data_IF_687166864874
#
_entry.id   IF_687166864874
#
_cell.length_a   1.000
_cell.length_b   1.000
_cell.length_c   1.000
_cell.angle_alpha   90.00
_cell.angle_beta   90.00
_cell.angle_gamma   90.00
#
_symmetry.space_group_name_H-M   'P 1'
#
loop_
_entity.id
_entity.type
_entity.pdbx_description
1 polymer ?
#
# COMPACT_ATOMS: atom_id res chain seq x y z
N UNK A 1 -0.62 16.05 6.94
CA UNK A 1 -2.10 14.41 7.30
C UNK A 1 -2.63 15.31 8.91
N UNK A 2 -1.55 16.01 9.71
CA UNK A 2 -2.07 16.63 11.17
C UNK A 2 -3.52 17.22 10.73
N UNK A 3 -3.16 18.61 9.91
CA UNK A 3 -4.32 19.25 9.65
C UNK A 3 -5.82 18.73 9.04
N UNK A 4 -6.09 17.79 8.29
CA UNK A 4 -6.77 16.83 8.19
C UNK A 4 -7.70 16.28 8.93
N UNK A 5 -6.97 15.75 9.91
CA UNK A 5 -7.29 15.29 11.18
C UNK A 5 -7.32 15.90 12.22
N UNK A 6 -7.41 17.34 12.13
CA UNK A 6 -8.19 18.46 12.95
C UNK A 6 -8.63 18.82 13.00
N UNK A 7 -8.91 19.30 11.29
CA UNK A 7 -10.44 19.48 10.78
C UNK A 7 -11.59 18.75 10.55
N UNK A 8 -11.23 16.84 10.62
CA UNK A 8 -11.97 15.96 10.94
C UNK A 8 -12.89 15.97 12.47
N UNK A 9 -11.62 16.09 13.27
CA UNK A 9 -11.79 16.46 14.56
C UNK A 9 -13.17 17.90 14.72
N UNK A 10 -12.96 19.24 14.58
CA UNK A 10 -13.35 20.15 14.47
C UNK A 10 -14.96 19.75 14.15
N UNK A 11 -15.31 19.02 12.86
CA UNK A 11 -16.10 18.78 12.02
C UNK A 11 -17.22 17.85 12.68
N UNK A 12 -17.05 16.75 13.79
CA UNK A 12 -17.44 16.00 14.97
C UNK A 12 -17.64 16.57 15.99
N UNK A 13 -17.51 18.13 15.98
CA UNK A 13 -17.08 18.95 17.31
C UNK A 13 -16.62 18.38 18.76
N UNK A 14 -15.82 17.83 18.34
CA UNK A 14 -14.42 17.19 19.54
C UNK A 14 -13.26 17.58 19.57
N UNK A 15 -13.41 18.32 21.28
CA UNK A 15 -12.30 18.93 21.74
C UNK A 15 -11.15 17.95 21.59
N UNK A 16 -10.18 18.48 21.62
CA UNK A 16 -8.76 18.11 21.90
C UNK A 16 -8.52 17.25 23.65
N UNK A 17 -9.22 17.15 23.93
CA UNK A 17 -9.68 17.31 25.63
C UNK A 17 -10.26 15.96 25.29
N UNK A 18 -11.29 15.74 24.68
CA UNK A 18 -12.36 14.43 24.63
C UNK A 18 -11.46 13.42 23.91
N UNK A 19 -10.83 13.84 22.63
CA UNK A 19 -10.22 12.96 21.79
C UNK A 19 -9.01 12.59 22.74
N UNK A 20 -7.99 13.11 23.65
CA UNK A 20 -7.02 12.69 24.30
C UNK A 20 -7.38 11.59 25.04
N UNK A 21 -8.64 12.01 25.72
CA UNK A 21 -9.32 10.89 26.76
C UNK A 21 -9.66 9.63 26.30
N UNK A 22 -10.61 9.67 25.06
CA UNK A 22 -10.97 8.37 24.05
C UNK A 22 -10.03 7.42 23.62
N UNK A 23 -8.56 8.55 23.01
CA UNK A 23 -7.26 7.84 22.53
C UNK A 23 -6.53 7.10 23.73
N UNK A 24 -6.19 7.62 24.89
CA UNK A 24 -5.50 6.86 25.92
C UNK A 24 -4.41 7.49 25.77
N UNK A 25 -3.95 9.34 25.59
CA UNK A 25 -2.62 9.74 25.07
C UNK A 25 -3.36 11.01 25.95
N UNK A 26 -1.73 11.67 25.67
CA UNK A 26 -2.02 13.24 26.58
C UNK A 26 -2.92 14.29 25.56
N UNK A 27 -3.01 15.16 25.48
CA UNK A 27 -3.47 16.33 25.26
C UNK A 27 -2.33 17.23 24.35
N UNK A 28 -1.46 17.13 24.79
CA UNK A 28 0.00 17.34 23.72
C UNK A 28 0.40 16.58 22.50
N UNK A 29 0.10 15.25 23.21
CA UNK A 29 0.43 14.38 21.59
C UNK A 29 -0.94 14.15 20.51
N UNK A 30 -2.36 14.31 21.41
CA UNK A 30 -3.32 15.37 20.20
C UNK A 30 -2.70 16.58 19.45
N UNK A 31 -1.95 17.37 19.98
CA UNK A 31 -1.64 18.65 19.68
C UNK A 31 -0.62 18.40 17.93
N UNK A 32 0.12 17.58 18.25
CA UNK A 32 1.54 16.83 18.07
C UNK A 32 1.00 16.84 16.68
N UNK A 33 -0.19 15.22 16.78
CA UNK A 33 -0.75 14.71 15.59
C UNK A 33 -1.32 15.16 14.67
N UNK A 34 -2.22 16.43 15.44
CA UNK A 34 -3.19 17.55 14.33
C UNK A 34 -2.02 18.14 13.83
N UNK A 35 -0.65 18.62 14.21
CA UNK A 35 0.16 19.65 13.65
C UNK A 35 1.03 18.73 12.60
N UNK A 36 0.68 17.41 12.68
CA UNK A 36 1.54 16.86 11.61
C UNK A 36 3.06 16.43 12.30
N UNK A 37 3.55 16.71 13.60
CA UNK A 37 4.63 16.58 13.86
C UNK A 37 5.46 15.00 13.95
N UNK A 38 6.83 15.21 13.00
CA UNK A 38 7.15 13.95 13.18
C UNK A 38 7.61 12.76 14.17
N UNK A 39 7.75 13.56 15.24
CA UNK A 39 8.42 13.05 16.38
C UNK A 39 6.88 12.04 16.88
N UNK A 40 5.42 12.17 16.47
CA UNK A 40 4.67 11.88 16.95
C UNK A 40 4.60 10.31 16.76
N UNK A 41 4.24 9.33 17.49
CA UNK A 41 4.74 7.91 17.31
C UNK A 41 3.30 8.05 16.31
N UNK A 42 3.56 6.62 15.10
CA UNK A 42 2.40 6.16 14.82
C UNK A 42 1.10 5.35 15.17
N UNK A 43 1.49 4.90 16.54
CA UNK A 43 0.58 4.66 16.88
C UNK A 43 0.02 5.29 17.93
N UNK A 44 -0.18 7.03 17.92
CA UNK A 44 -0.43 8.33 18.34
C UNK A 44 -1.67 8.68 17.19
N UNK A 45 -0.54 8.54 15.85
CA UNK A 45 -1.95 9.16 14.47
C UNK A 45 -3.10 7.97 14.93
N UNK A 46 -2.38 6.31 14.87
CA UNK A 46 -3.78 5.50 14.60
C UNK A 46 -4.75 5.69 15.88
N UNK A 47 -4.33 5.60 16.77
CA UNK A 47 -5.11 5.70 18.10
C UNK A 47 -6.03 7.15 17.88
N UNK A 48 -5.69 8.04 17.31
CA UNK A 48 -6.56 9.42 16.85
C UNK A 48 -7.49 9.23 15.60
N UNK A 49 -6.90 8.39 14.65
CA UNK A 49 -7.56 8.11 13.65
C UNK A 49 -8.72 7.19 13.93
N UNK A 50 -8.66 5.78 15.11
CA UNK A 50 -9.72 5.52 15.41
C UNK A 50 -11.11 6.06 16.29
N UNK A 51 -10.42 6.82 17.29
CA UNK A 51 -11.41 7.76 17.80
C UNK A 51 -12.62 8.28 16.69
N UNK A 52 -11.58 8.99 15.74
CA UNK A 52 -12.48 9.88 14.69
C UNK A 52 -12.94 8.95 13.49
N UNK A 53 -13.14 7.57 14.04
CA UNK A 53 -13.69 6.84 12.65
C UNK A 53 -12.95 6.71 11.83
N UNK A 54 -11.70 7.26 11.32
CA UNK A 54 -11.08 6.91 10.15
C UNK A 54 -9.57 5.99 9.84
N UNK A 55 -9.97 4.90 11.22
CA UNK A 55 -8.96 3.63 11.06
C UNK A 55 -8.91 3.19 9.59
N UNK A 56 -9.82 3.09 8.96
CA UNK A 56 -10.23 2.62 7.64
C UNK A 56 -9.40 3.12 6.44
N UNK A 57 -8.95 3.87 6.26
CA UNK A 57 -8.19 4.84 5.07
C UNK A 57 -6.59 4.84 5.20
N UNK A 58 -6.18 3.82 6.85
CA UNK A 58 -5.21 3.32 6.65
C UNK A 58 -4.76 1.84 5.33
N UNK A 59 -6.11 1.36 5.14
CA UNK A 59 -6.31 0.34 4.04
C UNK A 59 -6.15 1.29 2.50
N UNK A 60 -6.03 2.51 2.37
CA UNK A 60 -5.91 3.21 0.97
C UNK A 60 -4.29 3.26 1.10
N UNK A 61 -3.64 2.73 2.33
CA UNK A 61 -2.03 3.26 2.12
C UNK A 61 -1.43 2.08 1.04
N UNK A 62 -1.00 2.24 0.14
CA UNK A 62 -0.12 1.45 -1.06
C UNK A 62 -1.51 0.83 -1.45
N UNK A 63 -2.55 0.58 -1.35
CA UNK A 63 -3.69 0.29 -2.23
C UNK A 63 -3.43 -0.23 -3.69
N UNK A 64 -3.35 0.93 -4.19
CA UNK A 64 -2.83 1.56 -5.54
C UNK A 64 -1.51 1.82 -6.05
N UNK A 65 -0.24 0.24 -5.85
CA UNK A 65 1.04 0.33 -6.29
C UNK A 65 1.08 0.24 -7.99
N UNK A 66 0.85 1.21 -8.27
CA UNK A 66 0.88 0.74 -10.13
C UNK A 66 2.42 1.03 -10.00
N UNK A 67 2.87 1.32 -10.09
CA UNK A 67 4.56 1.30 -10.06
C UNK A 67 5.09 0.19 -10.14
N UNK A 68 5.05 -0.33 -8.71
CA UNK A 68 5.42 -1.50 -8.04
C UNK A 68 4.54 -2.61 -8.92
N UNK A 69 3.52 -2.66 -9.35
CA UNK A 69 3.08 -4.07 -10.55
C UNK A 69 3.53 -3.23 -11.84
N UNK A 70 3.77 -2.64 -11.91
CA UNK A 70 4.43 -2.28 -13.61
C UNK A 70 5.75 -2.65 -13.91
N UNK A 71 6.47 -2.48 -12.85
CA UNK A 71 7.96 -2.95 -12.57
C UNK A 71 7.73 -4.57 -12.68
N UNK A 72 7.00 -5.51 -11.46
CA UNK A 72 7.20 -6.98 -11.84
C UNK A 72 6.56 -7.40 -12.58
N UNK A 73 5.99 -6.30 -13.81
CA UNK A 73 5.35 -7.05 -14.94
C UNK A 73 6.12 -7.30 -16.05
N UNK A 74 7.36 -5.86 -16.24
CA UNK A 74 8.48 -6.01 -16.69
C UNK A 74 9.52 -6.95 -16.53
N UNK A 75 9.64 -7.30 -15.22
CA UNK A 75 10.24 -8.70 -14.28
C UNK A 75 10.08 -10.33 -15.04
N UNK A 76 8.59 -10.14 -15.41
CA UNK A 76 8.09 -10.78 -15.94
C UNK A 76 8.20 -11.51 -17.19
N UNK A 77 8.13 -10.38 -18.03
CA UNK A 77 8.45 -10.43 -19.30
C UNK A 77 10.01 -10.67 -19.79
N UNK A 78 10.84 -10.44 -18.94
CA UNK A 78 12.60 -10.77 -19.17
C UNK A 78 12.84 -12.23 -19.82
N UNK A 79 13.73 -12.51 -20.39
CA UNK A 79 13.81 -13.25 -21.59
C UNK A 79 13.82 -14.96 -21.15
N UNK A 80 13.34 -15.90 -20.43
CA UNK A 80 13.68 -16.95 -20.42
C UNK A 80 12.14 -17.73 -21.46
N UNK A 81 11.34 -16.86 -21.61
CA UNK A 81 9.99 -18.12 -22.55
C UNK A 81 10.62 -17.78 -23.95
N UNK A 82 11.03 -16.93 -24.32
CA UNK A 82 11.73 -17.22 -25.54
C UNK A 82 12.36 -18.28 -26.02
N UNK A 83 13.05 -19.04 -25.52
CA UNK A 83 14.31 -19.83 -25.44
C UNK A 83 13.43 -21.32 -25.68
N UNK A 84 11.95 -21.09 -25.56
CA UNK A 84 11.22 -22.37 -25.21
C UNK A 84 10.90 -22.93 -26.55
N UNK A 85 10.14 -21.82 -27.54
CA UNK A 85 10.16 -21.86 -29.13
C UNK A 85 11.38 -22.25 -30.04
N UNK A 86 11.80 -23.19 -30.31
CA UNK A 86 12.61 -24.08 -31.56
C UNK A 86 13.08 -25.48 -31.27
N UNK A 87 12.16 -26.11 -31.34
CA UNK A 87 12.21 -27.56 -31.27
C UNK A 87 11.23 -28.10 -32.51
N UNK A 88 12.04 -28.22 -34.10
CA UNK A 88 10.82 -27.69 -35.16
C UNK A 88 10.92 -29.65 -35.41
N UNK A 89 10.06 -29.94 -35.74
CA UNK A 89 9.43 -31.43 -35.55
C UNK A 89 10.16 -31.94 -37.07
N UNK A 90 11.18 -32.79 -36.33
CA UNK A 90 12.20 -33.91 -37.31
C UNK A 90 11.01 -34.59 -38.45
N UNK A 91 11.80 -34.15 -39.27
CA UNK A 91 11.16 -34.58 -40.64
C UNK A 91 11.41 -35.89 -40.95
N UNK A 92 10.69 -36.83 -40.70
CA UNK A 92 10.41 -38.14 -41.61
C UNK A 92 10.16 -37.72 -42.99
N UNK A 93 11.38 -38.75 -43.60
CA UNK A 93 11.73 -38.98 -44.92
C UNK A 93 12.36 -39.27 -45.55
N UNK A 94 13.18 -40.43 -45.84
CA UNK A 94 14.07 -41.33 -46.70
C UNK A 94 13.85 -42.69 -46.78
N UNK A 95 12.72 -43.93 -47.07
CA UNK A 95 12.96 -44.20 -48.68
C UNK A 95 13.54 -45.18 -48.59
N UNK A 96 13.48 -46.42 -48.20
CA UNK A 96 13.51 -47.85 -49.20
C UNK A 96 14.95 -47.41 -50.24
N UNK A 97 15.93 -49.16 -49.83
CA UNK A 97 15.77 -50.14 -51.04
C UNK A 97 17.37 -49.86 -51.73
N UNK A 98 17.62 -51.00 -52.60
CA UNK A 98 19.39 -51.37 -53.07
C UNK A 98 20.42 -51.22 -52.35
N UNK A 99 21.69 -52.04 -52.46
CA UNK A 99 21.43 -53.04 -53.21
C UNK A 99 22.15 -54.34 -52.23
#
# INVERSE_FOLDING_TARGET
>A
MGERLRLARKRRKLSNTVVAQRAGVSRTTVYKVEAGDPGATLGAYIRVLAVLGLEGDLNLLAADDRIGRKLQDLALESPSDASRQKVPPSSAQNRKGSA
#
